data_IF_039267589795
#
_entry.id   IF_039267589795
#
_cell.length_a   1.000
_cell.length_b   1.000
_cell.length_c   1.000
_cell.angle_alpha   90.00
_cell.angle_beta   90.00
_cell.angle_gamma   90.00
#
_symmetry.space_group_name_H-M   'P 1'
#
loop_
_entity.id
_entity.type
_entity.pdbx_description
1 polymer ?
#
# COMPACT_ATOMS: atom_id res chain seq x y z
N UNK A 1 -10.65 -10.78 11.66
CA UNK A 1 -10.00 -9.43 12.26
C UNK A 1 -8.71 -9.73 13.31
N UNK A 2 -7.55 -8.93 12.45
CA UNK A 2 -6.56 -9.05 12.96
C UNK A 2 -5.97 -8.03 12.30
N UNK A 3 -6.17 -6.68 12.79
CA UNK A 3 -5.76 -5.31 12.26
C UNK A 3 -4.00 -5.29 12.30
N UNK A 4 -3.40 -5.16 11.58
CA UNK A 4 -1.67 -5.28 11.53
C UNK A 4 -1.99 -4.20 11.38
N UNK A 5 -1.46 -3.20 13.15
CA UNK A 5 -0.95 -1.60 12.93
C UNK A 5 -0.24 -1.79 12.65
N UNK A 6 0.09 -1.35 11.36
CA UNK A 6 1.35 -0.24 10.57
C UNK A 6 1.71 0.33 11.79
N UNK A 7 2.73 0.09 12.43
CA UNK A 7 3.53 0.55 13.13
C UNK A 7 4.39 1.73 12.83
N UNK A 8 3.94 2.73 12.18
CA UNK A 8 4.25 4.30 11.79
C UNK A 8 5.38 4.84 12.58
N UNK A 9 6.93 3.94 12.10
CA UNK A 9 7.99 5.00 12.59
C UNK A 9 7.83 6.39 12.30
N UNK A 10 7.93 7.65 13.54
CA UNK A 10 7.86 8.36 13.72
C UNK A 10 8.92 8.88 12.61
N UNK A 11 8.39 9.92 12.02
CA UNK A 11 9.58 10.41 11.05
C UNK A 11 11.26 10.84 11.11
N UNK A 12 10.94 10.97 12.82
CA UNK A 12 12.18 11.47 13.49
C UNK A 12 13.08 9.69 13.58
N UNK A 13 12.37 8.72 13.93
CA UNK A 13 12.51 7.63 13.64
C UNK A 13 13.80 7.04 11.88
N UNK A 14 12.67 7.43 11.33
CA UNK A 14 12.91 7.15 10.18
C UNK A 14 14.57 7.95 9.58
N UNK A 15 14.95 9.16 10.06
CA UNK A 15 15.71 9.70 9.80
C UNK A 15 16.77 9.38 10.44
N UNK A 16 16.64 9.18 11.74
CA UNK A 16 17.83 8.41 12.67
C UNK A 16 18.34 7.35 12.03
N UNK A 17 17.20 6.32 11.86
CA UNK A 17 17.59 4.61 11.10
C UNK A 17 18.45 5.31 10.08
N UNK A 18 18.14 5.74 8.42
CA UNK A 18 18.93 6.15 7.56
C UNK A 18 19.91 7.10 8.12
N UNK A 19 20.17 7.62 8.66
CA UNK A 19 21.72 8.50 9.17
C UNK A 19 22.80 7.28 9.63
N UNK A 20 21.98 6.62 10.72
CA UNK A 20 22.94 5.23 11.21
C UNK A 20 23.22 4.37 10.57
N UNK A 21 22.22 3.90 9.76
CA UNK A 21 22.74 2.84 8.65
C UNK A 21 23.81 3.24 8.01
N UNK A 22 23.51 4.33 7.03
CA UNK A 22 24.91 5.16 6.52
C UNK A 22 26.40 5.10 7.19
N UNK A 23 26.17 5.60 8.56
CA UNK A 23 27.59 5.70 9.03
C UNK A 23 28.06 4.89 9.10
N UNK A 24 27.02 3.27 9.52
CA UNK A 24 27.38 1.89 9.85
C UNK A 24 28.20 1.29 8.72
N UNK A 25 27.49 1.69 7.68
CA UNK A 25 28.27 0.95 6.48
C UNK A 25 29.37 1.76 6.15
N UNK A 26 29.22 2.94 5.94
CA UNK A 26 30.71 4.26 5.65
C UNK A 26 31.67 3.50 6.50
N UNK A 27 31.60 3.40 7.90
CA UNK A 27 32.32 2.61 8.57
C UNK A 27 32.73 1.50 8.54
N UNK A 28 32.16 0.04 8.00
CA UNK A 28 33.18 -0.81 7.72
C UNK A 28 33.68 -0.45 5.86
N UNK A 29 32.97 0.38 5.76
CA UNK A 29 33.81 0.63 3.83
C UNK A 29 34.99 1.46 4.14
N UNK A 30 35.10 2.02 5.60
CA UNK A 30 36.50 2.58 5.75
C UNK A 30 37.60 1.52 6.02
N UNK A 31 37.27 0.83 7.06
CA UNK A 31 38.32 -0.36 7.67
C UNK A 31 38.61 -0.89 6.54
N UNK A 32 37.89 -1.46 4.97
CA UNK A 32 38.26 -2.12 4.37
C UNK A 32 38.39 -1.44 2.74
N UNK A 33 38.52 -0.37 2.71
CA UNK A 33 38.64 0.54 1.75
C UNK A 33 39.97 0.28 1.01
N UNK A 34 41.09 0.18 1.80
CA UNK A 34 42.49 -0.31 0.56
C UNK A 34 42.32 -1.77 0.23
N UNK A 35 41.61 -2.61 0.36
CA UNK A 35 41.22 -3.72 -0.54
C UNK A 35 40.29 -3.70 -1.65
N UNK A 36 38.71 -2.92 -1.31
CA UNK A 36 38.09 -2.75 -2.48
C UNK A 36 37.75 -1.75 -3.33
N UNK A 37 38.98 -0.63 -2.80
CA UNK A 37 38.93 0.53 -3.59
C UNK A 37 37.79 1.41 -3.49
N UNK A 38 37.70 2.70 -3.42
CA UNK A 38 37.03 4.05 -3.20
C UNK A 38 35.90 3.91 -4.01
N UNK A 39 36.03 3.57 -5.48
CA UNK A 39 34.96 3.29 -6.46
C UNK A 39 33.72 2.52 -5.92
N UNK A 40 34.55 1.22 -5.44
CA UNK A 40 33.46 0.03 -4.99
C UNK A 40 32.72 0.69 -3.92
N UNK A 41 33.13 1.48 -2.77
CA UNK A 41 32.58 1.97 -1.90
C UNK A 41 31.29 2.72 -2.02
N UNK A 42 31.51 3.62 -3.38
CA UNK A 42 30.19 4.47 -4.38
C UNK A 42 29.12 3.81 -4.49
N UNK A 43 29.16 2.30 -5.01
CA UNK A 43 28.64 1.49 -4.95
C UNK A 43 27.63 0.40 -4.18
N UNK A 44 28.16 0.58 -2.58
CA UNK A 44 27.84 0.16 -1.32
C UNK A 44 27.40 1.07 -0.91
N UNK A 45 27.22 2.04 -0.88
CA UNK A 45 26.54 3.19 -0.52
C UNK A 45 25.60 3.59 -1.15
N UNK A 46 25.53 3.45 -2.64
CA UNK A 46 24.30 3.50 -3.36
C UNK A 46 23.27 2.93 -3.28
N UNK A 47 23.62 1.00 -3.01
CA UNK A 47 23.29 0.30 -3.09
C UNK A 47 22.31 0.46 -1.52
N UNK A 48 23.08 0.49 -0.57
CA UNK A 48 22.29 1.07 0.63
C UNK A 48 21.55 2.01 0.47
N UNK A 49 21.84 3.05 0.29
CA UNK A 49 20.59 3.97 -0.11
C UNK A 49 19.39 3.54 -0.89
N UNK A 50 19.67 2.85 -2.00
CA UNK A 50 18.82 2.03 -2.84
C UNK A 50 17.78 1.58 -1.89
N UNK A 51 18.61 0.42 -0.69
CA UNK A 51 17.81 -0.64 -0.45
C UNK A 51 16.94 0.17 1.28
N UNK A 52 17.50 1.12 1.64
CA UNK A 52 16.46 2.59 2.53
C UNK A 52 15.48 3.00 1.80
N UNK A 53 15.75 3.12 0.72
CA UNK A 53 14.88 4.13 -0.37
C UNK A 53 13.64 2.52 -0.20
N UNK A 54 13.72 1.49 0.11
CA UNK A 54 12.15 0.74 -0.27
C UNK A 54 11.54 0.24 1.38
N UNK A 55 12.31 1.35 2.01
CA UNK A 55 11.97 0.96 3.78
C UNK A 55 11.02 2.64 3.95
N UNK A 56 11.59 3.50 3.76
CA UNK A 56 11.53 5.09 4.56
C UNK A 56 10.90 5.75 3.71
N UNK A 57 10.81 7.03 4.08
CA UNK A 57 9.77 8.01 3.33
C UNK A 57 10.88 8.80 2.32
N UNK A 58 10.57 9.20 1.29
CA UNK A 58 11.36 10.41 0.19
C UNK A 58 12.32 11.29 1.11
N UNK A 59 11.76 11.86 2.44
CA UNK A 59 12.85 12.72 2.52
C UNK A 59 13.91 12.08 3.89
N UNK A 60 13.69 11.20 4.77
CA UNK A 60 14.82 10.43 5.20
C UNK A 60 16.24 9.68 3.71
N UNK A 61 15.16 9.27 3.25
CA UNK A 61 16.34 8.99 1.45
C UNK A 61 16.95 9.77 1.15
N UNK A 62 16.57 11.10 0.85
CA UNK A 62 16.90 11.85 0.52
C UNK A 62 18.26 12.92 1.40
N UNK A 63 18.03 12.84 2.83
CA UNK A 63 18.89 13.12 3.46
C UNK A 63 19.99 11.98 3.85
N UNK A 64 20.09 10.56 3.69
CA UNK A 64 20.64 9.61 3.68
C UNK A 64 21.57 9.63 1.98
N UNK A 65 21.08 9.98 1.00
CA UNK A 65 22.01 10.15 -0.25
C UNK A 65 22.88 11.54 0.06
N UNK A 66 22.54 12.34 0.11
CA UNK A 66 23.26 13.53 0.50
C UNK A 66 24.35 13.25 1.46
N UNK A 67 24.11 12.86 2.40
CA UNK A 67 25.02 12.18 3.58
C UNK A 67 25.80 11.36 2.87
N UNK A 68 25.13 10.50 2.11
CA UNK A 68 26.65 8.82 1.67
C UNK A 68 27.15 9.79 0.80
N UNK A 69 26.88 10.55 -0.36
CA UNK A 69 27.83 11.32 -1.13
C UNK A 69 28.78 12.28 -0.58
N UNK A 70 28.45 12.78 0.83
CA UNK A 70 29.40 13.45 0.96
C UNK A 70 30.33 12.88 1.81
N UNK A 71 30.11 11.76 2.52
CA UNK A 71 30.94 10.92 3.39
C UNK A 71 32.12 10.67 2.26
N UNK A 72 31.26 9.73 1.19
CA UNK A 72 32.10 9.32 -0.18
C UNK A 72 33.36 10.48 -0.57
N UNK A 73 32.65 11.37 -0.78
CA UNK A 73 33.66 12.23 -1.69
C UNK A 73 34.84 12.82 -0.29
N UNK A 74 34.48 13.10 1.06
CA UNK A 74 35.30 13.45 1.55
C UNK A 74 36.17 12.64 1.88
N UNK A 75 36.12 11.27 2.25
CA UNK A 75 36.82 10.14 3.18
C UNK A 75 37.13 9.06 2.11
N UNK A 76 37.04 9.35 0.69
CA UNK A 76 37.38 8.09 0.21
C UNK A 76 37.77 8.61 -1.46
N UNK A 77 37.89 10.09 -1.48
CA UNK A 77 38.35 10.18 -2.84
C UNK A 77 39.54 11.05 -2.67
N UNK A 78 40.48 10.78 -3.42
CA UNK A 78 41.84 10.95 -3.09
C UNK A 78 41.86 12.70 -3.73
N UNK A 79 42.48 13.71 -3.22
CA UNK A 79 42.91 13.94 -1.58
C UNK A 79 41.93 13.81 -0.63
N UNK A 80 42.00 12.59 0.08
CA UNK A 80 41.22 12.22 1.11
C UNK A 80 41.37 13.82 2.74
N UNK A 81 39.74 14.08 3.23
CA UNK A 81 39.59 14.84 4.15
C UNK A 81 39.58 16.65 3.06
N UNK A 82 39.23 16.52 1.97
CA UNK A 82 39.21 17.77 0.99
C UNK A 82 38.02 17.68 0.26
N UNK A 83 36.88 18.42 0.15
CA UNK A 83 36.03 18.28 -1.04
C UNK A 83 36.41 18.75 -2.22
N UNK A 84 37.94 19.11 -2.58
CA UNK A 84 38.22 19.16 -4.17
C UNK A 84 38.02 18.05 -4.43
N UNK A 85 37.77 17.68 -6.07
CA UNK A 85 38.04 16.18 -6.82
C UNK A 85 38.70 16.53 -7.86
N UNK A 86 40.18 16.63 -8.10
CA UNK A 86 41.25 16.65 -8.69
C UNK A 86 40.94 16.16 -10.29
N UNK A 87 40.22 14.88 -10.29
CA UNK A 87 40.10 14.06 -11.65
C UNK A 87 38.29 14.52 -11.91
N UNK A 88 38.45 14.84 -13.39
CA UNK A 88 36.99 15.13 -13.99
C UNK A 88 36.26 13.56 -14.65
N UNK A 89 37.05 12.25 -13.94
CA UNK A 89 36.26 11.14 -13.71
C UNK A 89 35.75 10.95 -12.55
N UNK A 90 36.34 11.35 -11.08
CA UNK A 90 35.69 11.38 -10.11
C UNK A 90 34.69 12.35 -9.50
N UNK A 91 34.49 13.21 -10.38
CA UNK A 91 33.71 14.22 -10.54
C UNK A 91 32.74 13.97 -11.63
N UNK A 92 33.04 13.42 -12.51
CA UNK A 92 31.63 12.61 -12.79
C UNK A 92 30.64 11.35 -12.36
N UNK A 93 31.57 10.73 -11.71
CA UNK A 93 30.98 9.37 -10.91
C UNK A 93 30.30 10.39 -9.43
N UNK A 94 31.11 11.38 -9.39
CA UNK A 94 29.99 11.79 -7.84
C UNK A 94 28.73 12.24 -8.26
N UNK A 95 28.90 13.27 -9.34
CA UNK A 95 27.27 13.61 -10.32
C UNK A 95 26.44 12.34 -10.83
N UNK A 96 26.84 11.28 -11.11
CA UNK A 96 26.09 10.00 -12.05
C UNK A 96 25.50 9.66 -10.67
N UNK A 97 26.73 9.51 -9.35
CA UNK A 97 25.64 9.08 -8.11
C UNK A 97 24.64 9.83 -7.41
N UNK A 98 24.94 10.97 -7.43
CA UNK A 98 24.01 12.07 -6.78
C UNK A 98 22.42 11.43 -7.48
N UNK A 99 22.89 11.78 -9.25
CA UNK A 99 21.76 11.48 -9.77
C UNK A 99 21.27 10.13 -9.71
N UNK A 100 21.84 8.88 -9.58
CA UNK A 100 20.89 7.75 -9.44
C UNK A 100 20.27 7.53 -7.86
N UNK A 101 20.90 8.59 -7.29
CA UNK A 101 19.99 8.25 -5.94
C UNK A 101 19.59 9.01 -5.68
N UNK A 102 18.75 10.20 -6.86
CA UNK A 102 17.76 11.16 -6.92
C UNK A 102 16.62 10.25 -7.84
N UNK A 103 17.22 9.74 -8.26
CA UNK A 103 16.28 8.89 -9.72
C UNK A 103 15.48 7.67 -8.56
N UNK A 104 16.14 7.17 -7.69
CA UNK A 104 15.76 5.84 -6.88
C UNK A 104 15.30 6.57 -5.71
N UNK A 105 15.14 7.38 -5.06
CA UNK A 105 14.46 7.84 -4.34
C UNK A 105 12.81 8.51 -4.72
N UNK A 106 13.03 9.13 -6.52
CA UNK A 106 11.85 9.92 -6.93
C UNK A 106 10.46 8.29 -6.91
N UNK A 107 11.48 7.25 -7.89
CA UNK A 107 11.23 6.48 -8.27
C UNK A 107 10.39 5.06 -7.71
N UNK A 108 11.20 4.86 -6.50
CA UNK A 108 10.59 4.03 -5.39
C UNK A 108 9.37 4.81 -4.57
N UNK A 109 9.50 5.81 -4.38
CA UNK A 109 8.17 6.67 -3.67
C UNK A 109 6.76 6.77 -4.87
N UNK A 110 6.97 7.10 -6.35
CA UNK A 110 5.95 7.01 -6.96
C UNK A 110 5.71 5.14 -6.93
N UNK A 111 6.43 4.41 -7.18
CA UNK A 111 6.15 3.07 -7.24
C UNK A 111 5.29 3.09 -5.51
N UNK A 112 5.43 3.18 -4.84
CA UNK A 112 4.64 3.15 -3.08
C UNK A 112 3.31 3.66 -3.60
N UNK A 113 3.52 5.05 -3.71
CA UNK A 113 2.03 5.92 -4.02
C UNK A 113 1.03 4.94 -4.70
N UNK A 114 1.65 4.51 -5.84
CA UNK A 114 0.83 3.57 -6.74
C UNK A 114 0.22 2.14 -6.43
N UNK A 115 0.90 1.90 -5.93
CA UNK A 115 0.46 0.44 -5.01
C UNK A 115 -0.46 0.48 -3.72
N UNK A 116 -0.07 1.45 -2.94
CA UNK A 116 -1.89 2.31 -2.23
C UNK A 116 -2.45 2.68 -2.74
N UNK A 117 -2.67 3.68 -3.53
CA UNK A 117 -3.92 3.54 -4.90
C UNK A 117 -4.42 2.45 -5.20
N UNK A 118 -3.71 1.34 -5.81
CA UNK A 118 -4.13 0.31 -6.46
C UNK A 118 -5.09 -0.66 -5.45
N UNK A 119 -4.05 -0.99 -4.33
CA UNK A 119 -5.04 -1.52 -2.72
C UNK A 119 -6.19 -1.25 -2.13
N UNK A 120 -6.72 1.04 -1.90
CA UNK A 120 -7.45 0.86 -2.31
C UNK A 120 -8.52 0.89 -2.93
N UNK A 121 -8.54 0.76 -4.47
CA UNK A 121 -9.05 0.80 -5.09
C UNK A 121 -9.72 -0.49 -5.16
N UNK A 122 -9.16 -1.87 -5.08
CA UNK A 122 -9.47 -2.64 -5.08
C UNK A 122 -10.07 -3.37 -3.83
N UNK A 123 -9.94 -2.74 -2.70
CA UNK A 123 -10.86 -2.62 -1.54
C UNK A 123 -12.50 -2.24 -1.66
N UNK A 124 -12.38 -0.60 -2.53
CA UNK A 124 -14.01 -0.31 -2.46
C UNK A 124 -14.25 -1.47 -3.38
N UNK A 125 -13.79 -1.86 -4.99
CA UNK A 125 -14.60 -2.90 -5.40
C UNK A 125 -14.60 -3.79 -5.38
N UNK A 126 -14.21 -4.48 -3.82
CA UNK A 126 -14.39 -5.84 -3.35
C UNK A 126 -15.85 -5.32 -2.18
N UNK A 127 -15.61 -4.10 -1.76
CA UNK A 127 -16.79 -3.88 -0.52
C UNK A 127 -18.24 -3.53 -1.57
N UNK A 128 -17.88 -3.14 -2.54
CA UNK A 128 -19.10 -2.58 -3.60
C UNK A 128 -19.73 -4.03 -4.35
N UNK A 129 -18.89 -4.79 -4.43
CA UNK A 129 -19.09 -6.37 -5.37
C UNK A 129 -19.67 -7.39 -3.91
N UNK A 130 -19.70 -7.21 -2.66
CA UNK A 130 -20.03 -7.41 -1.84
C UNK A 130 -21.33 -7.24 -1.55
N UNK A 131 -21.80 -5.66 -1.54
CA UNK A 131 -22.89 -4.97 -1.35
C UNK A 131 -23.92 -5.44 -1.90
N UNK A 132 -23.34 -5.51 -3.40
CA UNK A 132 -24.78 -6.09 -4.72
C UNK A 132 -24.74 -7.32 -4.46
N UNK A 133 -24.08 -8.31 -4.14
CA UNK A 133 -23.76 -9.60 -3.74
C UNK A 133 -25.30 -9.98 -2.69
N UNK A 134 -25.53 -9.44 -1.45
CA UNK A 134 -26.47 -9.18 -0.49
C UNK A 134 -27.65 -8.35 -0.84
N UNK A 135 -27.65 -7.17 -1.80
CA UNK A 135 -28.72 -7.02 -2.23
C UNK A 135 -29.23 -7.89 -3.16
N UNK A 136 -28.83 -8.72 -3.70
CA UNK A 136 -29.15 -10.06 -5.01
C UNK A 136 -29.71 -10.40 -4.00
N UNK A 137 -29.02 -11.33 -3.18
CA UNK A 137 -29.46 -11.99 -1.93
C UNK A 137 -31.06 -11.98 -1.35
N UNK A 138 -31.09 -10.53 -0.88
CA UNK A 138 -32.03 -10.14 -0.05
C UNK A 138 -33.25 -9.67 -1.02
N UNK A 139 -33.36 -9.48 -2.37
CA UNK A 139 -34.33 -8.70 -3.30
C UNK A 139 -34.50 -10.12 -3.73
N UNK A 140 -33.93 -11.69 -4.03
CA UNK A 140 -34.32 -12.94 -4.21
C UNK A 140 -35.04 -13.43 -3.08
N UNK A 141 -34.97 -12.90 -1.75
CA UNK A 141 -35.45 -13.79 -0.42
C UNK A 141 -36.95 -12.82 -0.06
N UNK A 142 -36.45 -11.69 -0.75
CA UNK A 142 -37.95 -10.88 -0.48
C UNK A 142 -39.12 -11.34 -1.53
N UNK A 143 -38.75 -11.60 -2.69
CA UNK A 143 -39.37 -11.62 -3.88
C UNK A 143 -40.52 -12.85 -3.65
N UNK A 144 -39.72 -13.43 -2.99
CA UNK A 144 -40.92 -15.15 -3.10
C UNK A 144 -41.64 -14.55 -1.63
N UNK A 145 -41.88 -14.15 -0.38
CA UNK A 145 -42.94 -13.95 0.61
C UNK A 145 -43.75 -12.80 -0.25
N UNK A 146 -43.34 -11.89 -1.02
CA UNK A 146 -43.86 -11.08 -1.47
C UNK A 146 -45.01 -11.45 -2.60
N UNK A 147 -44.07 -12.41 -3.19
CA UNK A 147 -44.81 -13.11 -4.28
C UNK A 147 -46.13 -14.14 -3.86
N UNK A 148 -45.90 -14.61 -2.88
CA UNK A 148 -47.27 -15.49 -1.83
C UNK A 148 -47.95 -14.61 -0.99
N UNK A 149 -47.90 -13.48 -1.01
CA UNK A 149 -49.00 -12.25 -0.42
C UNK A 149 -49.69 -11.77 -1.25
N UNK A 150 -49.13 -11.80 -2.80
CA UNK A 150 -50.27 -11.04 -3.35
C UNK A 150 -51.03 -12.32 -4.13
N UNK A 151 -50.35 -13.19 -4.66
CA UNK A 151 -51.01 -14.80 -4.88
C UNK A 151 -52.27 -14.69 -3.83
N UNK A 152 -52.16 -14.99 -3.01
CA UNK A 152 -53.02 -15.01 -1.69
C UNK A 152 -53.90 -14.08 -1.67
N UNK A 153 -53.48 -12.46 -1.63
CA UNK A 153 -54.75 -11.52 -1.81
C UNK A 153 -55.08 -11.64 -2.51
N UNK A 154 -54.85 -12.06 -4.24
CA UNK A 154 -55.97 -12.17 -5.38
C UNK A 154 -56.61 -13.22 -5.45
N UNK A 155 -56.04 -13.95 -4.64
CA UNK A 155 -57.48 -15.13 -4.81
C UNK A 155 -58.42 -14.87 -3.81
N UNK A 156 -58.40 -14.45 -2.64
CA UNK A 156 -59.26 -13.56 -1.95
C UNK A 156 -60.12 -12.50 -2.57
N UNK A 157 -59.82 -11.76 -3.18
CA UNK A 157 -60.39 -10.85 -3.82
C UNK A 157 -60.87 -11.36 -5.19
N UNK A 158 -60.73 -12.47 -5.54
CA UNK A 158 -61.48 -13.07 -7.03
C UNK A 158 -63.37 -13.05 -6.63
N UNK A 159 -64.13 -12.58 -6.97
CA UNK A 159 -65.43 -12.23 -6.58
C UNK A 159 -66.55 -14.02 -7.58
N UNK A 160 -65.74 -14.19 -8.34
CA UNK A 160 -66.29 -15.57 -8.57
C UNK A 160 -66.10 -16.95 -8.44
N UNK A 161 -64.91 -16.96 -7.26
CA UNK A 161 -64.81 -18.13 -6.84
C UNK A 161 -65.70 -18.00 -5.29
N UNK A 162 -66.48 -18.95 -4.61
CA UNK A 162 -67.06 -18.96 -3.69
C UNK A 162 -66.47 -19.93 -2.49
N UNK A 163 -65.33 -18.83 -1.87
CA UNK A 163 -63.91 -19.78 -1.03
C UNK A 163 -64.87 -20.03 0.20
N UNK A 164 -64.42 -21.11 0.57
CA UNK A 164 -64.97 -22.29 1.75
C UNK A 164 -64.52 -21.23 3.04
N UNK A 165 -65.10 -21.11 4.33
CA UNK A 165 -64.63 -20.87 5.35
C UNK A 165 -63.16 -21.30 5.27
N UNK A 166 -63.59 -22.89 5.08
CA UNK A 166 -61.27 -23.22 5.49
C UNK A 166 -60.47 -22.43 4.43
N UNK A 167 -60.36 -22.50 3.21
CA UNK A 167 -59.67 -22.34 2.39
C UNK A 167 -59.39 -20.55 2.34
N UNK A 168 -60.41 -19.52 2.87
CA UNK A 168 -60.04 -18.42 3.39
C UNK A 168 -59.22 -18.01 4.70
N UNK A 169 -59.12 -19.24 5.31
CA UNK A 169 -58.29 -19.52 6.42
C UNK A 169 -57.08 -19.83 6.62
N UNK A 170 -57.15 -20.37 5.35
CA UNK A 170 -55.92 -20.97 4.91
C UNK A 170 -54.96 -20.39 4.30
N UNK A 171 -55.65 -19.04 3.44
CA UNK A 171 -54.72 -17.99 2.55
C UNK A 171 -54.46 -17.16 3.33
N UNK A 172 -55.17 -16.65 4.57
CA UNK A 172 -55.14 -15.72 5.17
C UNK A 172 -53.75 -15.98 6.65
N UNK A 173 -53.65 -17.52 6.59
CA UNK A 173 -52.36 -17.74 7.85
C UNK A 173 -51.22 -17.69 6.50
N UNK A 174 -51.42 -18.01 5.56
CA UNK A 174 -50.27 -17.91 4.64
C UNK A 174 -49.67 -16.56 4.28
N UNK A 175 -50.68 -15.65 4.06
CA UNK A 175 -50.18 -14.44 4.23
C UNK A 175 -49.67 -13.85 5.25
N UNK A 176 -49.99 -14.45 6.81
CA UNK A 176 -49.75 -14.04 7.59
C UNK A 176 -47.75 -14.98 7.50
N UNK A 177 -47.89 -15.93 7.63
CA UNK A 177 -46.58 -16.69 7.27
C UNK A 177 -45.46 -15.99 6.21
N UNK A 178 -46.21 -15.52 5.40
CA UNK A 178 -45.09 -15.06 4.59
C UNK A 178 -44.85 -13.44 5.54
N UNK A 179 -45.47 -12.81 5.87
CA UNK A 179 -45.14 -11.32 6.15
C UNK A 179 -44.33 -11.68 7.60
N UNK A 180 -44.25 -12.80 8.07
CA UNK A 180 -43.49 -13.51 9.28
C UNK A 180 -41.36 -13.47 8.78
N UNK A 181 -41.38 -13.68 7.62
CA UNK A 181 -40.50 -14.11 7.02
C UNK A 181 -39.50 -12.92 6.76
#
# INVERSE_FOLDING_TARGET
MAGTKSSGKSKAQQFFISVITVLLIAAICYTTSELIGYKTVALILLATVSVLAMFLSIWPVLAAAVLSALIWNFFFIPPHFTFHINNTEDTLMFLMYFLIALVNAVLTNKIRTTEKQTQQKEGEENTLKLYNTLLNSLSHELKTPIATIIGATDNLQTENIKLSETNRKELTAEIAQAAWR
#
